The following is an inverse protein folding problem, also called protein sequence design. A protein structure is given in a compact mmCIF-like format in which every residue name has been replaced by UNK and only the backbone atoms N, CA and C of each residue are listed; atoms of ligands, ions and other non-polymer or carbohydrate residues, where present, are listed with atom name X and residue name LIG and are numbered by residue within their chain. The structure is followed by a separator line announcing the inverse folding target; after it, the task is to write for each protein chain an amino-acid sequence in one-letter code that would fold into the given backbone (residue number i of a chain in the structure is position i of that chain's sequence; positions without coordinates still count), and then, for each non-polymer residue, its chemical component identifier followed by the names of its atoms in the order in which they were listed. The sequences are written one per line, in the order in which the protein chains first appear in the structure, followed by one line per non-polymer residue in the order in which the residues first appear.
data_IF_365467180736
#
_entry.id   IF_365467180736
#
_cell.length_a   1.000
_cell.length_b   1.000
_cell.length_c   1.000
_cell.angle_alpha   90.00
_cell.angle_beta   90.00
_cell.angle_gamma   90.00
#
_symmetry.space_group_name_H-M   'P 1'
#
loop_
_entity.id
_entity.type
_entity.pdbx_description
1 polymer ?
#
# COMPACT_ATOMS: atom_id res chain seq x y z
N UNK A 1 67.84 -9.12 40.60
CA UNK A 1 66.84 -7.98 40.80
C UNK A 1 65.77 -7.60 39.74
N UNK A 2 64.96 -8.30 39.85
CA UNK A 2 63.86 -7.47 39.87
C UNK A 2 63.49 -6.71 38.76
N UNK A 3 62.48 -6.70 37.56
CA UNK A 3 60.95 -6.84 38.23
C UNK A 3 60.37 -7.10 37.00
N UNK A 4 59.07 -7.56 37.32
CA UNK A 4 58.16 -8.29 35.89
C UNK A 4 57.44 -6.91 36.23
N UNK A 5 56.61 -6.91 35.06
CA UNK A 5 55.65 -6.01 34.80
C UNK A 5 54.88 -6.31 33.86
N UNK A 6 53.39 -6.49 34.78
CA UNK A 6 52.44 -6.79 33.79
C UNK A 6 51.88 -5.91 33.57
N UNK A 7 51.48 -5.99 31.98
CA UNK A 7 50.54 -4.95 31.37
C UNK A 7 49.61 -5.73 30.92
N UNK A 8 48.24 -5.37 31.97
CA UNK A 8 46.79 -5.65 31.63
C UNK A 8 46.35 -5.18 30.32
N UNK A 9 45.90 -5.85 29.72
CA UNK A 9 44.66 -6.11 28.36
C UNK A 9 43.50 -5.62 28.78
N UNK A 10 42.84 -4.45 28.51
CA UNK A 10 41.69 -3.76 28.96
C UNK A 10 40.99 -3.99 27.62
N UNK A 11 39.92 -5.40 27.95
CA UNK A 11 38.88 -5.69 27.25
C UNK A 11 37.95 -4.83 26.78
N UNK A 12 37.71 -3.53 26.23
CA UNK A 12 37.19 -2.88 25.73
C UNK A 12 35.63 -3.70 25.44
N UNK A 13 34.28 -3.57 26.22
CA UNK A 13 33.30 -4.50 25.87
C UNK A 13 32.12 -3.35 25.19
N UNK A 14 32.34 -3.42 23.59
CA UNK A 14 31.81 -2.93 23.27
C UNK A 14 30.37 -3.19 23.16
N UNK A 15 29.11 -2.82 23.99
CA UNK A 15 27.96 -3.27 24.50
C UNK A 15 26.97 -3.10 23.17
N UNK A 16 26.87 -3.38 22.52
CA UNK A 16 25.89 -2.91 21.71
C UNK A 16 24.63 -2.93 21.83
N UNK A 17 24.43 -1.68 21.67
CA UNK A 17 22.58 -1.49 21.77
C UNK A 17 21.85 -1.81 20.80
N UNK A 18 21.20 -3.18 21.41
CA UNK A 18 19.92 -3.40 20.79
C UNK A 18 18.80 -2.81 20.81
N UNK A 19 18.81 -1.95 20.14
CA UNK A 19 17.31 -1.59 20.05
C UNK A 19 16.51 -2.23 19.64
N UNK A 20 15.71 -2.97 20.62
CA UNK A 20 14.63 -3.82 20.38
C UNK A 20 14.07 -3.22 19.10
N UNK A 21 14.19 -4.43 18.18
CA UNK A 21 13.46 -4.31 16.73
C UNK A 21 12.19 -4.04 17.04
N UNK A 22 11.40 -3.01 16.96
CA UNK A 22 10.15 -2.65 17.08
C UNK A 22 9.36 -3.91 15.97
N UNK A 23 8.94 -5.18 16.37
CA UNK A 23 8.26 -6.11 15.29
C UNK A 23 7.77 -5.67 14.37
N UNK A 24 9.05 -5.84 13.18
CA UNK A 24 8.14 -5.07 12.24
C UNK A 24 7.23 -5.95 10.75
N UNK A 25 5.91 -4.81 11.20
CA UNK A 25 4.45 -5.45 10.26
C UNK A 25 4.71 -5.79 9.20
N UNK A 26 5.26 -5.40 8.69
CA UNK A 26 5.52 -5.80 6.96
C UNK A 26 6.83 -6.06 6.40
N UNK A 27 6.87 -6.84 5.28
CA UNK A 27 8.61 -6.84 5.08
C UNK A 27 9.28 -5.97 4.42
N UNK A 28 10.50 -5.74 4.69
CA UNK A 28 11.20 -4.45 4.86
C UNK A 28 11.46 -3.23 3.79
N UNK A 29 10.57 -3.99 2.05
CA UNK A 29 10.28 -3.25 1.05
C UNK A 29 9.08 -2.79 1.45
N UNK A 30 8.33 -3.28 1.66
CA UNK A 30 6.97 -2.63 2.20
C UNK A 30 6.36 -1.59 3.04
N UNK A 31 7.05 -1.86 4.14
CA UNK A 31 8.23 -0.85 5.12
C UNK A 31 8.14 0.18 4.99
N UNK A 32 9.48 -0.03 3.92
CA UNK A 32 9.75 1.02 3.75
C UNK A 32 8.91 2.39 2.49
N UNK A 33 7.66 1.72 2.15
CA UNK A 33 6.97 2.53 1.25
C UNK A 33 6.01 2.91 1.64
N UNK A 34 5.68 2.26 2.82
CA UNK A 34 4.29 2.81 3.72
C UNK A 34 4.90 4.40 4.61
N UNK A 35 6.41 4.13 4.82
CA UNK A 35 7.24 5.25 5.84
C UNK A 35 7.61 6.69 4.72
N UNK A 36 7.96 5.69 3.43
CA UNK A 36 7.72 7.34 1.79
C UNK A 36 6.40 7.92 1.98
N UNK A 37 5.79 7.48 2.07
CA UNK A 37 4.19 8.40 1.45
C UNK A 37 3.81 8.35 3.25
N UNK A 38 4.25 8.21 4.10
CA UNK A 38 3.62 8.88 5.36
C UNK A 38 4.58 9.97 5.35
N UNK A 39 5.94 10.04 5.06
CA UNK A 39 7.02 11.33 5.15
C UNK A 39 6.25 12.17 4.32
N UNK A 40 5.91 11.85 2.76
CA UNK A 40 5.60 12.65 1.99
C UNK A 40 4.16 13.50 2.67
N UNK A 41 3.63 12.78 3.20
CA UNK A 41 1.93 12.92 3.62
C UNK A 41 2.18 14.31 4.87
N UNK A 42 3.39 13.93 5.31
CA UNK A 42 3.73 14.92 6.86
C UNK A 42 4.36 15.74 6.17
N UNK A 43 4.76 16.11 5.53
CA UNK A 43 5.30 17.71 4.33
C UNK A 43 4.39 18.56 4.01
N UNK A 44 3.36 17.59 3.58
CA UNK A 44 1.92 18.29 3.16
C UNK A 44 1.37 19.40 4.12
N UNK A 45 0.96 20.34 3.79
CA UNK A 45 0.02 21.38 4.78
C UNK A 45 -1.20 20.37 5.29
N UNK A 46 -1.29 20.38 6.84
CA UNK A 46 -2.53 19.35 7.42
C UNK A 46 -2.26 18.50 7.25
N UNK A 47 -1.26 17.59 6.78
CA UNK A 47 -0.99 16.47 6.65
C UNK A 47 -0.23 15.71 7.90
N UNK A 48 0.35 16.36 8.69
CA UNK A 48 1.25 15.76 9.89
C UNK A 48 0.14 15.11 10.65
N UNK A 49 0.25 13.49 11.17
CA UNK A 49 -0.07 12.83 11.80
C UNK A 49 -1.71 12.83 11.12
N UNK A 50 -2.07 13.09 9.97
CA UNK A 50 -3.34 13.15 9.15
C UNK A 50 -3.54 11.83 8.84
N UNK A 51 -4.53 11.13 8.92
CA UNK A 51 -4.59 9.83 8.15
C UNK A 51 -4.23 8.54 8.54
N UNK A 52 -5.03 7.55 7.82
CA UNK A 52 -4.39 6.30 8.07
C UNK A 52 -3.80 5.71 6.91
N UNK A 53 -2.18 5.66 7.47
CA UNK A 53 -1.32 4.94 5.76
C UNK A 53 -1.10 3.77 6.15
N UNK A 54 -1.38 2.67 4.78
CA UNK A 54 -1.42 0.94 5.02
C UNK A 54 -1.25 0.56 3.84
N UNK A 55 -0.21 -0.69 3.95
CA UNK A 55 0.00 -0.80 2.11
C UNK A 55 -1.74 -1.64 1.87
N UNK A 56 -1.13 -2.01 0.63
CA UNK A 56 -2.39 -2.40 0.11
C UNK A 56 -1.95 -4.31 -0.83
N UNK A 57 -1.95 -5.12 0.23
CA UNK A 57 -1.24 -6.26 0.42
C UNK A 57 -2.31 -7.81 -0.53
N UNK A 58 -3.34 -7.02 -0.99
CA UNK A 58 -4.07 -7.97 -1.84
C UNK A 58 -3.59 -8.67 -2.82
N UNK A 59 -3.35 -10.68 -3.66
CA UNK A 59 -2.38 -10.94 -3.49
C UNK A 59 -2.85 -11.11 -5.15
N UNK A 60 -4.16 -10.26 -5.98
CA UNK A 60 -4.60 -10.21 -7.04
C UNK A 60 -3.86 -8.16 -7.08
N UNK A 61 -3.91 -7.48 -6.44
CA UNK A 61 -2.50 -6.68 -6.81
C UNK A 61 -1.44 -7.08 -7.26
N UNK A 62 -0.68 -7.22 -6.04
CA UNK A 62 0.79 -7.58 -5.61
C UNK A 62 1.28 -8.17 -6.93
N UNK A 63 0.26 -9.32 -7.54
CA UNK A 63 0.54 -10.50 -8.58
C UNK A 63 0.69 -9.47 -10.16
N UNK A 64 -0.33 -8.06 -10.13
CA UNK A 64 -0.51 -7.70 -11.04
C UNK A 64 0.54 -6.17 -11.33
N UNK A 65 1.34 -6.01 -10.30
CA UNK A 65 2.08 -4.79 -10.13
C UNK A 65 2.81 -5.66 -9.14
N UNK A 66 4.22 -5.91 -9.57
CA UNK A 66 4.92 -6.65 -9.08
C UNK A 66 6.46 -5.71 -8.57
N UNK A 67 6.80 -4.67 -9.35
CA UNK A 67 7.56 -3.61 -9.37
C UNK A 67 7.16 -2.39 -8.18
N UNK A 68 5.74 -2.47 -7.49
CA UNK A 68 5.20 -1.53 -7.23
C UNK A 68 4.39 -2.09 -5.56
N UNK A 69 4.89 -1.13 -4.93
CA UNK A 69 4.58 -1.07 -3.23
C UNK A 69 3.42 -0.28 -3.47
N UNK A 70 1.82 -0.67 -3.62
CA UNK A 70 0.76 0.19 -3.32
C UNK A 70 0.54 0.64 -1.89
N UNK A 71 0.21 1.63 -1.54
CA UNK A 71 -0.52 2.19 -0.31
C UNK A 71 -1.40 2.99 -0.42
N UNK A 72 -2.44 2.84 0.71
CA UNK A 72 -3.32 3.65 0.67
C UNK A 72 -3.37 4.30 1.69
N UNK A 73 -3.88 5.86 1.64
CA UNK A 73 -3.87 7.20 2.94
C UNK A 73 -5.39 7.46 2.79
N UNK A 74 -5.95 6.96 3.66
CA UNK A 74 -7.32 7.09 4.42
C UNK A 74 -7.68 8.68 5.20
N UNK A 75 -8.10 9.63 4.86
CA UNK A 75 -8.36 10.94 5.79
C UNK A 75 -9.62 10.02 6.44
N UNK A 76 -10.12 9.37 7.65
CA UNK A 76 -11.56 9.09 8.12
C UNK A 76 -12.31 10.75 8.26
N UNK A 77 -13.55 10.57 7.53
CA UNK A 77 -14.53 11.94 8.17
C UNK A 77 -15.47 11.42 8.96
N UNK A 78 -15.92 10.36 9.66
CA UNK A 78 -16.13 9.88 10.34
C UNK A 78 -15.65 9.04 12.07
N UNK A 79 -16.03 9.63 13.25
CA UNK A 79 -17.23 10.57 13.48
C UNK A 79 -16.86 12.15 13.52
N UNK A 80 -15.54 12.08 13.60
CA UNK A 80 -14.77 13.66 13.58
C UNK A 80 -14.16 13.96 12.71
N UNK A 81 -14.31 14.56 11.02
CA UNK A 81 -14.04 15.09 10.13
C UNK A 81 -12.64 16.13 9.97
N UNK A 82 -11.36 15.06 9.93
CA UNK A 82 -10.36 15.47 9.75
C UNK A 82 -9.82 16.42 8.33
N UNK A 83 -9.15 18.09 9.07
CA UNK A 83 -8.76 18.70 7.91
C UNK A 83 -7.68 17.72 6.71
N UNK A 84 -8.16 17.48 5.69
CA UNK A 84 -7.31 16.75 4.40
C UNK A 84 -6.27 17.41 4.45
N UNK A 85 -5.29 17.37 3.51
CA UNK A 85 -4.16 18.40 3.23
C UNK A 85 -4.91 18.66 1.35
N UNK A 86 -4.53 19.88 1.31
CA UNK A 86 -4.62 20.14 -0.37
C UNK A 86 -4.75 19.13 -1.32
N UNK A 87 -5.42 18.64 -1.79
CA UNK A 87 -5.73 17.87 -3.38
C UNK A 87 -5.45 16.68 -2.81
N UNK A 88 -5.53 16.12 -1.70
CA UNK A 88 -5.92 14.92 -1.61
C UNK A 88 -7.50 14.34 -0.69
N UNK A 89 -8.14 13.56 -1.08
CA UNK A 89 -9.78 12.82 -0.65
C UNK A 89 -9.73 12.24 0.30
N UNK A 90 -10.88 11.60 0.69
CA UNK A 90 -11.00 10.91 1.68
C UNK A 90 -9.99 9.23 1.80
N UNK A 91 -9.83 9.27 0.88
CA UNK A 91 -8.99 7.38 0.33
C UNK A 91 -8.60 8.09 -0.81
N UNK A 92 -7.09 8.02 -0.83
CA UNK A 92 -5.75 7.85 -1.58
C UNK A 92 -5.40 7.03 -2.15
N UNK A 93 -4.58 6.40 -2.98
CA UNK A 93 -4.09 5.34 -3.43
C UNK A 93 -2.38 5.76 -3.98
N UNK A 94 -1.33 6.05 -3.59
CA UNK A 94 0.18 6.09 -3.81
C UNK A 94 0.74 4.74 -4.49
N UNK A 95 1.00 4.71 -5.83
CA UNK A 95 2.23 3.58 -6.17
C UNK A 95 3.55 4.03 -5.40
N UNK A 96 4.51 2.93 -5.28
CA UNK A 96 5.65 3.31 -4.35
C UNK A 96 6.46 2.47 -5.31
N UNK A 97 7.18 2.54 -6.34
CA UNK A 97 8.41 1.94 -6.77
C UNK A 97 9.39 1.15 -6.50
N UNK A 98 10.03 0.25 -7.24
CA UNK A 98 11.46 0.01 -5.79
C UNK A 98 12.65 0.71 -5.81
N UNK A 99 12.58 1.69 -6.67
CA UNK A 99 13.86 2.82 -6.42
C UNK A 99 13.18 3.98 -5.51
N UNK A 100 11.79 3.87 -4.83
CA UNK A 100 11.06 4.92 -3.66
C UNK A 100 10.64 6.00 -4.79
N UNK A 101 10.59 6.06 -5.81
CA UNK A 101 9.85 7.14 -6.34
C UNK A 101 8.28 6.69 -6.14
N UNK A 102 7.47 8.21 -5.59
CA UNK A 102 6.24 8.29 -5.27
C UNK A 102 5.52 8.31 -6.56
N UNK A 103 4.51 8.12 -6.89
CA UNK A 103 3.33 8.29 -8.14
C UNK A 103 1.84 8.67 -7.24
N UNK A 104 1.16 9.60 -7.29
CA UNK A 104 -0.21 9.83 -6.59
C UNK A 104 -1.22 9.29 -7.67
N UNK A 105 -2.60 8.39 -7.52
CA UNK A 105 -3.27 7.46 -8.34
C UNK A 105 -4.40 8.53 -7.84
N UNK A 106 -4.79 9.58 -8.26
CA UNK A 106 -5.64 10.50 -7.93
C UNK A 106 -7.41 10.08 -7.31
N UNK A 107 -7.28 8.99 -9.13
CA UNK A 107 -9.27 8.76 -9.73
C UNK A 107 -8.38 7.65 -10.57
N UNK A 108 -9.71 6.83 -10.63
CA UNK A 108 -10.04 5.86 -11.54
C UNK A 108 -9.29 5.79 -13.11
N UNK A 109 -9.29 6.83 -13.68
CA UNK A 109 -8.82 7.31 -15.01
C UNK A 109 -7.29 6.99 -14.83
N UNK A 110 -6.53 7.75 -13.96
CA UNK A 110 -5.07 7.55 -13.11
C UNK A 110 -4.64 6.20 -13.28
N UNK A 111 -5.55 6.07 -12.14
CA UNK A 111 -5.49 4.00 -12.23
C UNK A 111 -4.96 3.44 -12.95
N UNK A 112 -5.95 3.47 -14.17
CA UNK A 112 -5.91 2.68 -15.50
C UNK A 112 -5.10 2.88 -16.34
N UNK A 113 -4.38 4.24 -16.09
CA UNK A 113 -3.09 4.19 -17.40
C UNK A 113 -2.29 3.65 -16.90
N UNK A 114 -1.96 3.73 -15.08
CA UNK A 114 -0.71 3.19 -14.51
C UNK A 114 -0.73 1.83 -14.75
N UNK A 115 -1.90 1.20 -14.27
CA UNK A 115 -2.08 0.00 -14.27
C UNK A 115 -1.73 -0.86 -15.83
N UNK A 116 -2.14 -0.48 -16.90
CA UNK A 116 -1.82 -0.54 -18.11
C UNK A 116 -1.10 0.07 -18.81
N UNK A 117 0.15 0.40 -18.01
CA UNK A 117 1.51 0.86 -18.21
C UNK A 117 2.51 -0.15 -17.51
N UNK A 118 2.14 -0.93 -16.24
CA UNK A 118 2.67 -1.21 -15.28
C UNK A 118 2.39 -2.70 -15.14
N UNK A 119 0.92 -3.41 -15.53
CA UNK A 119 0.84 -4.18 -14.88
C UNK A 119 1.87 -5.71 -15.82
N UNK A 120 1.41 -6.73 -15.31
CA UNK A 120 2.36 -8.19 -15.87
C UNK A 120 1.58 -8.77 -17.00
N UNK A 121 2.07 -8.59 -18.44
CA UNK A 121 1.58 -9.04 -19.70
C UNK A 121 0.71 -9.74 -19.63
N UNK A 122 -0.71 -9.65 -19.75
CA UNK A 122 -2.07 -10.45 -20.15
C UNK A 122 -1.57 -11.14 -21.37
N UNK A 123 -1.39 -13.29 -21.14
CA UNK A 123 -1.09 -13.61 -22.42
C UNK A 123 -2.10 -14.69 -22.15
N UNK A 124 -2.90 -14.81 -20.84
CA UNK A 124 -4.43 -15.94 -20.13
C UNK A 124 -5.42 -15.11 -20.37
N UNK A 125 -6.32 -15.79 -20.52
CA UNK A 125 -7.75 -15.46 -20.04
C UNK A 125 -7.36 -15.28 -18.23
N UNK A 126 -6.60 -16.30 -17.43
CA UNK A 126 -6.37 -15.80 -15.93
C UNK A 126 -6.07 -14.72 -15.55
N UNK A 127 -4.62 -14.27 -16.77
CA UNK A 127 -4.11 -13.13 -16.60
C UNK A 127 -4.96 -11.98 -16.61
N UNK A 128 -6.26 -11.49 -17.59
CA UNK A 128 -7.05 -10.57 -17.73
C UNK A 128 -7.82 -10.98 -16.47
N UNK A 129 -8.47 -11.84 -15.92
CA UNK A 129 -9.10 -11.79 -14.66
C UNK A 129 -8.21 -11.65 -14.11
N UNK A 130 -7.08 -11.69 -12.92
CA UNK A 130 -6.18 -11.05 -12.40
C UNK A 130 -6.43 -9.82 -12.53
N UNK A 131 -6.09 -8.82 -13.60
CA UNK A 131 -5.81 -7.75 -14.10
C UNK A 131 -7.13 -7.12 -13.19
N UNK A 132 -8.06 -7.38 -13.73
CA UNK A 132 -9.79 -6.89 -13.99
C UNK A 132 -9.87 -6.67 -12.12
N UNK A 133 -9.60 -8.47 -11.22
CA UNK A 133 -9.78 -7.97 -10.03
C UNK A 133 -9.07 -6.82 -9.39
N UNK A 134 -7.51 -6.98 -9.72
CA UNK A 134 -6.60 -5.83 -9.22
C UNK A 134 -7.22 -4.51 -9.26
N UNK A 135 -7.67 -4.39 -10.64
CA UNK A 135 -8.30 -3.34 -11.36
C UNK A 135 -9.83 -2.64 -10.00
N UNK A 136 -10.71 -3.66 -10.15
CA UNK A 136 -11.58 -3.99 -9.10
C UNK A 136 -11.32 -3.74 -8.01
N UNK A 137 -10.05 -3.89 -7.45
CA UNK A 137 -9.99 -3.73 -5.77
C UNK A 137 -9.30 -2.55 -5.42
N UNK A 138 -8.80 -1.93 -6.90
CA UNK A 138 -8.07 -0.74 -6.04
C UNK A 138 -9.39 0.62 -6.20
N UNK A 139 -10.33 -0.01 -7.47
CA UNK A 139 -10.80 1.73 -7.88
C UNK A 139 -11.90 1.50 -6.13
N UNK A 140 -12.11 0.10 -6.01
CA UNK A 140 -13.14 0.53 -4.32
C UNK A 140 -12.81 1.48 -3.33
N UNK A 141 -11.30 1.48 -3.69
CA UNK A 141 -10.62 2.71 -2.34
C UNK A 141 -10.67 4.24 -2.85
N UNK A 142 -11.51 4.62 -3.84
CA UNK A 142 -11.46 6.16 -3.91
C UNK A 142 -13.47 6.60 -3.92
N UNK A 143 -14.31 4.93 -3.43
CA UNK A 143 -15.46 5.52 -3.01
C UNK A 143 -15.51 5.44 -1.89
N UNK A 144 -15.17 5.08 -0.75
CA UNK A 144 -14.52 4.78 0.71
C UNK A 144 -13.72 5.57 1.30
N UNK A 145 -14.44 5.89 2.81
CA UNK A 145 -13.36 6.43 3.64
C UNK A 145 -13.37 5.35 4.64
N UNK A 146 -12.83 3.84 4.62
CA UNK A 146 -12.66 2.59 4.86
C UNK A 146 -14.29 2.14 5.74
N UNK A 147 -15.05 2.76 6.01
CA UNK A 147 -16.39 2.27 6.61
C UNK A 147 -17.04 1.25 5.96
N UNK A 148 -16.64 1.05 4.50
CA UNK A 148 -17.28 -0.47 3.75
C UNK A 148 -16.18 -1.48 3.09
N UNK A 149 -16.42 -2.86 3.81
CA UNK A 149 -15.32 -3.56 3.20
C UNK A 149 -16.81 -4.41 1.52
N UNK A 150 -15.68 -4.17 0.43
CA UNK A 150 -15.98 -4.87 -0.62
C UNK A 150 -15.40 -5.88 -0.99
N UNK A 151 -16.16 -6.95 -1.94
CA UNK A 151 -15.93 -8.37 -2.22
C UNK A 151 -15.54 -7.94 -4.25
N UNK A 152 -14.57 -8.64 -4.28
CA UNK A 152 -14.37 -8.77 -5.81
C UNK A 152 -15.41 -10.39 -6.05
N UNK A 153 -15.84 -10.17 -7.09
CA UNK A 153 -17.34 -11.22 -7.30
C UNK A 153 -16.28 -12.30 -8.17
N UNK A 154 -14.74 -12.77 -8.22
CA UNK A 154 -14.04 -13.76 -9.16
C UNK A 154 -14.97 -14.50 -10.21
N UNK A 155 -16.08 -15.16 -9.55
CA UNK A 155 -16.98 -16.29 -9.84
C UNK A 155 -17.59 -15.66 -10.56
N UNK A 156 -18.01 -14.35 -10.91
CA UNK A 156 -19.21 -13.66 -11.81
C UNK A 156 -18.22 -12.99 -12.80
N UNK A 157 -16.97 -13.52 -13.25
CA UNK A 157 -15.95 -13.22 -14.57
C UNK A 157 -16.49 -13.39 -15.48
N UNK A 158 -16.95 -12.61 -16.53
CA UNK A 158 -17.73 -13.01 -18.16
C UNK A 158 -16.36 -13.01 -18.58
N UNK A 159 -16.21 -13.54 -19.77
CA UNK A 159 -15.09 -13.52 -20.62
C UNK A 159 -16.07 -13.18 -22.07
N UNK A 160 -15.70 -11.92 -22.91
CA UNK A 160 -16.18 -11.70 -24.19
C UNK A 160 -15.39 -11.77 -25.53
N UNK A 161 -16.06 -11.50 -26.67
CA UNK A 161 -15.43 -11.41 -27.46
C UNK A 161 -14.14 -12.00 -27.96
N UNK A 162 -14.84 -13.66 -27.69
CA UNK A 162 -13.91 -14.83 -28.12
C UNK A 162 -12.23 -14.71 -27.33
N UNK A 163 -12.47 -14.24 -26.20
CA UNK A 163 -11.28 -14.25 -25.06
C UNK A 163 -10.53 -13.16 -24.90
N UNK A 164 -11.19 -11.63 -25.77
CA UNK A 164 -10.37 -10.97 -25.58
C UNK A 164 -10.80 -9.61 -24.68
N UNK A 165 -11.87 -9.85 -23.93
CA UNK A 165 -12.75 -8.93 -23.00
C UNK A 165 -12.83 -9.95 -21.96
N UNK A 166 -12.80 -8.82 -20.36
CA UNK A 166 -13.07 -9.52 -19.07
C UNK A 166 -14.13 -8.59 -18.34
N UNK A 167 -14.88 -8.96 -18.14
CA UNK A 167 -15.76 -8.07 -17.38
C UNK A 167 -16.55 -8.47 -16.11
N UNK A 168 -16.64 -7.79 -14.82
CA UNK A 168 -17.17 -8.56 -13.77
C UNK A 168 -17.17 -6.94 -12.30
N UNK A 169 -17.73 -7.45 -11.41
CA UNK A 169 -18.50 -6.78 -10.73
C UNK A 169 -17.58 -6.59 -9.63
N UNK A 170 -17.77 -5.52 -8.57
CA UNK A 170 -17.24 -5.62 -7.09
C UNK A 170 -18.86 -5.30 -5.77
N UNK A 171 -19.07 -5.55 -4.74
CA UNK A 171 -20.21 -5.70 -4.05
C UNK A 171 -20.02 -5.42 -2.58
N UNK A 172 -20.43 -4.57 -1.99
CA UNK A 172 -20.39 -4.09 -0.30
C UNK A 172 -20.68 -5.26 0.62
N UNK A 173 -19.82 -6.28 0.78
CA UNK A 173 -20.20 -7.58 1.49
C UNK A 173 -20.24 -6.88 3.49
N UNK A 174 -19.89 -5.49 3.99
CA UNK A 174 -20.22 -5.02 5.01
C UNK A 174 -20.13 -3.65 5.14
N UNK A 175 -21.04 -2.89 5.77
CA UNK A 175 -20.64 -1.78 6.05
C UNK A 175 -21.08 -1.42 7.69
N UNK A 176 -20.19 -0.64 8.31
CA UNK A 176 -20.35 -0.59 10.13
C UNK A 176 -21.59 0.39 9.74
N UNK A 177 -22.55 0.33 10.72
CA UNK A 177 -23.41 0.73 11.29
C UNK A 177 -22.96 1.56 12.53
N UNK A 178 -23.24 2.60 12.20
CA UNK A 178 -22.86 3.78 13.42
C UNK A 178 -23.69 3.68 14.87
N UNK A 179 -23.57 2.72 15.43
CA UNK A 179 -24.51 2.08 16.91
C UNK A 179 -24.42 3.23 17.91
#
# INVERSE_FOLDING_TARGET
MLKRSILLAVALVLVSLTRPAAAQKYPPDVQKAVTLVREHIDKMKFGKGAGEVKPQDAPNVKNTLPDYNLVIVRFRQFPIARIMPEGLRSSNIFAVSKDGKIEYLKDAQTLQKFIRAHQTPAKTEADAKRILAAWLTLTQEFHQDGMFKFEVMTREFEVGGKGETVAGRAMVTQGVTAS
#
